data_IF_686385708889
#
_entry.id   IF_686385708889
#
_cell.length_a   1.000
_cell.length_b   1.000
_cell.length_c   1.000
_cell.angle_alpha   90.00
_cell.angle_beta   90.00
_cell.angle_gamma   90.00
#
_symmetry.space_group_name_H-M   'P 1'
#
loop_
_entity.id
_entity.type
_entity.pdbx_description
1 polymer ?
#
# COMPACT_ATOMS: atom_id res chain seq x y z
N UNK A 1 -17.85 -7.86 4.02
CA UNK A 1 -18.22 -7.82 5.69
C UNK A 1 -19.33 -6.41 5.47
N UNK A 2 -19.95 -6.30 6.40
CA UNK A 2 -20.13 -4.87 6.73
C UNK A 2 -19.64 -3.75 6.73
N UNK A 3 -20.38 -2.28 6.99
CA UNK A 3 -19.22 -1.42 7.02
C UNK A 3 -18.89 -1.25 8.31
N UNK A 4 -19.07 -1.57 9.34
CA UNK A 4 -19.07 -1.36 11.12
C UNK A 4 -17.67 -2.96 10.88
N UNK A 5 -17.75 -3.55 10.88
CA UNK A 5 -16.30 -4.72 10.37
C UNK A 5 -15.00 -4.03 9.90
N UNK A 6 -15.77 -3.57 8.74
CA UNK A 6 -14.54 -2.70 7.78
C UNK A 6 -13.61 -2.02 8.71
N UNK A 7 -14.73 -0.47 9.33
CA UNK A 7 -13.83 0.41 10.10
C UNK A 7 -13.20 -0.44 11.20
N UNK A 8 -13.72 -1.41 11.80
CA UNK A 8 -12.79 -1.95 12.68
C UNK A 8 -11.86 -2.49 12.72
N UNK A 9 -11.60 -3.20 11.35
CA UNK A 9 -10.78 -3.90 10.83
C UNK A 9 -9.26 -2.44 10.49
N UNK A 10 -9.87 -1.45 10.08
CA UNK A 10 -9.12 -0.65 9.36
C UNK A 10 -8.70 0.72 11.09
N UNK A 11 -9.14 0.53 11.53
CA UNK A 11 -8.61 0.80 13.23
C UNK A 11 -8.19 0.02 13.80
N UNK A 12 -8.05 -1.31 13.44
CA UNK A 12 -6.61 -2.54 14.34
C UNK A 12 -5.75 -2.03 13.04
N UNK A 13 -5.77 -2.19 12.11
CA UNK A 13 -4.48 -2.00 11.72
C UNK A 13 -3.81 -0.31 11.20
N UNK A 14 -4.22 0.48 11.31
CA UNK A 14 -4.26 2.11 12.20
C UNK A 14 -3.47 1.79 13.69
N UNK A 15 -4.17 1.73 14.80
CA UNK A 15 -3.90 1.35 16.04
C UNK A 15 -2.25 0.64 16.13
N UNK A 16 -2.42 -0.32 15.23
CA UNK A 16 -0.84 -1.34 15.12
C UNK A 16 0.75 -0.39 15.24
N UNK A 17 0.45 0.78 14.25
CA UNK A 17 1.56 1.96 14.91
C UNK A 17 1.53 2.43 15.78
N UNK A 18 0.74 2.90 16.38
CA UNK A 18 0.87 3.75 16.97
C UNK A 18 1.16 3.17 18.80
N UNK A 19 0.94 1.95 18.57
CA UNK A 19 0.92 1.11 20.12
C UNK A 19 2.49 -0.14 19.66
N UNK A 20 2.69 0.28 18.47
CA UNK A 20 4.17 -0.76 17.84
C UNK A 20 3.59 -1.96 18.49
N UNK A 21 2.72 -2.85 18.39
CA UNK A 21 2.42 -4.04 18.53
C UNK A 21 1.37 -4.91 16.77
N UNK A 22 1.90 -5.36 16.42
CA UNK A 22 1.44 -6.00 15.73
C UNK A 22 0.28 -6.99 15.42
N UNK A 23 -0.79 -6.88 14.61
CA UNK A 23 -2.15 -7.73 14.61
C UNK A 23 -2.02 -8.80 14.14
N UNK A 24 -2.70 -9.99 14.90
CA UNK A 24 -3.05 -11.11 14.16
C UNK A 24 -3.83 -10.58 12.51
N UNK A 25 -3.45 -11.92 11.67
CA UNK A 25 -4.25 -11.41 10.17
C UNK A 25 -5.88 -11.36 10.72
N UNK A 26 -5.78 -10.34 9.34
CA UNK A 26 -7.66 -9.91 9.25
C UNK A 26 -8.24 -11.35 9.35
N UNK A 27 -8.13 -12.13 8.42
CA UNK A 27 -8.91 -13.26 8.02
C UNK A 27 -9.41 -14.47 8.84
N UNK A 28 -8.07 -14.07 10.17
CA UNK A 28 -8.30 -15.31 11.43
C UNK A 28 -9.60 -14.43 12.40
N UNK A 29 -9.88 -12.90 11.77
CA UNK A 29 -11.05 -12.02 13.36
C UNK A 29 -11.81 -11.95 12.55
N UNK A 30 -12.15 -11.66 10.69
CA UNK A 30 -13.23 -11.80 9.98
C UNK A 30 -13.24 -12.64 9.70
N UNK A 31 -14.37 -13.24 10.03
CA UNK A 31 -14.83 -14.72 8.77
C UNK A 31 -15.66 -13.95 7.42
N UNK A 32 -15.12 -14.62 6.21
CA UNK A 32 -15.62 -14.44 4.81
C UNK A 32 -15.15 -12.58 4.54
N UNK A 33 -13.91 -12.21 4.89
CA UNK A 33 -13.34 -11.13 4.24
C UNK A 33 -13.22 -11.33 2.47
N UNK A 34 -13.01 -10.04 1.67
CA UNK A 34 -13.01 -10.00 0.50
C UNK A 34 -12.38 -9.54 0.32
N UNK A 35 -11.59 -9.80 -1.21
CA UNK A 35 -10.99 -8.49 -1.73
C UNK A 35 -11.12 -7.16 -1.95
N UNK A 36 -12.74 -7.33 -2.58
CA UNK A 36 -13.22 -5.95 -2.04
C UNK A 36 -13.14 -5.19 -0.78
N UNK A 37 -13.59 -5.84 -0.13
CA UNK A 37 -13.39 -5.51 1.98
C UNK A 37 -11.96 -4.99 1.85
N UNK A 38 -10.79 -6.03 1.52
CA UNK A 38 -9.59 -5.06 1.93
C UNK A 38 -9.32 -4.24 1.53
N UNK A 39 -9.83 -3.68 0.29
CA UNK A 39 -9.83 -2.39 -0.93
C UNK A 39 -10.44 -1.21 0.01
N UNK A 40 -11.65 -1.61 0.55
CA UNK A 40 -12.64 -0.70 1.27
C UNK A 40 -11.51 -0.48 2.85
N UNK A 41 -11.04 -1.49 3.40
CA UNK A 41 -10.23 -1.06 4.64
C UNK A 41 -9.13 -0.33 4.29
N UNK A 42 -8.61 -0.84 3.04
CA UNK A 42 -7.73 0.36 2.70
C UNK A 42 -8.03 1.60 2.75
N UNK A 43 -9.20 1.87 1.60
CA UNK A 43 -9.52 3.07 1.69
C UNK A 43 -10.15 3.64 2.74
N UNK A 44 -10.66 3.42 3.69
CA UNK A 44 -10.77 4.12 4.82
C UNK A 44 -9.52 5.15 6.27
N UNK A 45 -8.62 4.05 5.10
CA UNK A 45 -7.35 3.97 6.25
C UNK A 45 -6.77 6.04 5.80
N UNK A 46 -6.88 5.68 4.09
CA UNK A 46 -6.28 6.68 3.23
C UNK A 46 -7.53 7.71 3.71
N UNK A 47 -8.60 7.50 3.78
CA UNK A 47 -9.49 8.82 4.16
C UNK A 47 -9.24 9.36 5.25
N UNK A 48 -9.00 8.08 6.37
CA UNK A 48 -8.53 9.03 7.61
C UNK A 48 -7.46 9.88 7.97
N UNK A 49 -6.05 9.82 6.77
CA UNK A 49 -5.11 10.47 6.80
C UNK A 49 -5.47 11.66 5.77
N UNK A 50 -6.28 11.30 4.51
CA UNK A 50 -6.41 12.75 4.20
C UNK A 50 -7.07 13.65 4.76
N UNK A 51 -8.42 13.17 5.95
CA UNK A 51 -9.48 14.01 6.25
C UNK A 51 -8.25 14.69 7.24
N UNK A 52 -7.28 14.40 7.84
CA UNK A 52 -6.16 15.12 8.69
C UNK A 52 -5.13 15.64 8.00
N UNK A 53 -5.01 15.71 6.78
CA UNK A 53 -4.21 16.52 5.76
C UNK A 53 -3.60 15.89 5.05
N UNK A 54 -3.01 14.67 5.03
CA UNK A 54 -2.13 14.21 3.99
C UNK A 54 -2.35 14.20 2.60
N UNK A 55 -1.73 14.39 1.88
CA UNK A 55 -1.89 14.19 0.14
C UNK A 55 -1.66 13.46 -0.27
N UNK A 56 -2.50 12.64 -1.44
CA UNK A 56 -2.14 11.41 -2.26
C UNK A 56 -1.37 11.82 -3.48
N UNK A 57 0.42 11.70 -3.25
CA UNK A 57 1.39 11.96 -4.23
C UNK A 57 1.57 10.72 -5.62
N UNK A 58 0.80 10.03 -5.29
CA UNK A 58 0.95 8.78 -6.36
C UNK A 58 0.27 7.08 -5.58
N UNK A 59 1.09 6.26 -6.52
CA UNK A 59 0.66 5.19 -6.07
C UNK A 59 1.56 3.89 -6.36
N UNK A 60 1.83 2.96 -5.52
CA UNK A 60 2.63 1.81 -5.68
C UNK A 60 2.11 0.72 -6.81
N UNK A 61 2.47 -0.15 -7.64
CA UNK A 61 1.70 -1.00 -8.04
C UNK A 61 3.00 -2.13 -7.84
N UNK A 62 2.21 -3.37 -7.04
CA UNK A 62 2.62 -4.64 -6.75
C UNK A 62 2.09 -5.73 -7.77
N UNK A 63 3.05 -6.62 -7.49
CA UNK A 63 2.50 -8.05 -8.25
C UNK A 63 2.18 -7.75 -10.24
N UNK A 64 3.35 -7.27 -10.52
CA UNK A 64 3.83 -6.75 -12.11
C UNK A 64 3.67 -7.50 -12.68
N UNK A 65 4.49 -8.58 -12.34
CA UNK A 65 5.06 -9.77 -12.96
C UNK A 65 3.73 -11.21 -13.09
N UNK A 66 3.64 -11.66 -14.30
CA UNK A 66 2.48 -13.03 -14.49
C UNK A 66 3.10 -13.91 -13.39
N UNK A 67 4.80 -14.47 -13.12
CA UNK A 67 5.19 -14.99 -12.45
C UNK A 67 5.13 -14.90 -11.02
N UNK A 68 5.08 -13.59 -10.49
CA UNK A 68 4.75 -13.28 -9.18
C UNK A 68 3.25 -13.64 -8.56
N UNK A 69 2.22 -12.97 -10.67
CA UNK A 69 0.84 -13.17 -9.75
C UNK A 69 0.24 -15.12 -9.48
N UNK A 70 1.11 -15.60 -10.54
CA UNK A 70 1.06 -17.39 -10.76
C UNK A 70 1.17 -17.98 -9.07
N UNK A 71 2.25 -17.08 -8.40
CA UNK A 71 2.66 -17.57 -7.24
C UNK A 71 2.14 -17.13 -6.14
N UNK A 72 1.41 -15.73 -6.09
CA UNK A 72 0.13 -15.43 -5.19
C UNK A 72 -1.34 -15.94 -5.66
N UNK A 73 -1.58 -16.87 -6.33
CA UNK A 73 -2.30 -17.07 -7.07
C UNK A 73 -3.48 -16.00 -7.55
N UNK A 74 -2.93 -14.58 -7.92
CA UNK A 74 -3.59 -13.88 -8.29
C UNK A 74 -4.40 -13.27 -9.96
N UNK A 75 -4.62 -12.82 -10.63
CA UNK A 75 -4.62 -12.34 -11.94
C UNK A 75 -4.49 -11.29 -12.48
N UNK A 76 -4.20 -10.20 -11.49
CA UNK A 76 -4.07 -9.08 -11.72
C UNK A 76 -3.33 -8.38 -10.52
N UNK A 77 -2.14 -7.27 -10.89
CA UNK A 77 -1.44 -6.16 -9.93
C UNK A 77 -2.69 -5.83 -9.00
N UNK A 78 -1.81 -5.30 -8.00
CA UNK A 78 -2.42 -4.67 -6.63
C UNK A 78 -1.88 -3.56 -6.70
N UNK A 79 -2.50 -2.42 -5.99
CA UNK A 79 -2.13 -1.09 -6.34
C UNK A 79 -2.21 -0.35 -4.68
N UNK A 80 -1.60 0.39 -4.28
CA UNK A 80 -1.54 1.38 -3.57
C UNK A 80 -0.87 2.59 -3.15
N UNK A 81 -2.11 3.57 -2.23
CA UNK A 81 -2.13 5.25 -2.65
C UNK A 81 -0.36 5.28 -1.54
N UNK A 82 0.01 6.19 -2.27
CA UNK A 82 1.53 6.83 -1.24
C UNK A 82 1.16 8.08 -0.92
N UNK A 83 1.09 8.50 0.20
CA UNK A 83 0.77 10.15 1.04
C UNK A 83 2.50 10.81 0.90
N UNK A 84 1.81 11.92 0.84
CA UNK A 84 3.29 12.79 0.96
C UNK A 84 4.30 12.82 1.92
N UNK A 85 3.67 12.27 3.57
CA UNK A 85 4.82 11.85 4.30
C UNK A 85 4.97 10.64 4.29
N UNK A 86 5.31 9.69 3.52
CA UNK A 86 5.60 8.53 2.78
C UNK A 86 7.07 8.42 1.81
N UNK A 87 7.35 9.64 1.53
CA UNK A 87 8.58 10.27 0.66
C UNK A 87 9.81 10.08 1.50
N UNK A 88 10.87 9.80 1.57
CA UNK A 88 11.68 10.24 2.15
C UNK A 88 12.93 10.57 0.66
N UNK A 89 14.14 11.77 1.32
CA UNK A 89 14.93 11.90 0.63
C UNK A 89 16.19 11.23 0.68
N UNK A 90 16.97 10.90 0.06
CA UNK A 90 18.19 9.88 0.09
C UNK A 90 19.08 10.18 0.39
N UNK A 91 19.60 11.15 1.14
CA UNK A 91 20.40 11.86 1.92
C UNK A 91 20.03 11.98 3.37
N UNK A 92 18.76 11.65 3.79
CA UNK A 92 18.03 11.81 5.16
C UNK A 92 18.51 9.96 5.87
N UNK A 93 17.99 10.04 7.11
CA UNK A 93 17.96 8.42 7.26
C UNK A 93 16.82 8.22 7.82
N UNK A 94 16.04 7.33 7.89
CA UNK A 94 15.00 6.72 7.86
C UNK A 94 14.92 6.25 9.39
N UNK A 95 13.60 7.03 10.50
CA UNK A 95 13.75 6.64 11.71
C UNK A 95 13.35 4.75 11.88
N UNK A 96 14.24 3.92 12.26
CA UNK A 96 13.82 2.70 12.17
C UNK A 96 12.53 2.42 13.33
N UNK A 97 12.13 3.22 14.18
CA UNK A 97 11.29 3.22 15.25
C UNK A 97 9.31 3.54 14.55
N UNK A 98 9.86 4.14 13.16
CA UNK A 98 8.28 4.42 12.24
C UNK A 98 8.00 3.45 11.98
N UNK A 99 8.63 1.99 12.05
CA UNK A 99 8.19 0.88 11.44
C UNK A 99 7.99 -0.46 12.53
N UNK A 100 6.77 -1.31 11.92
CA UNK A 100 7.02 -2.29 13.17
C UNK A 100 7.84 -3.65 12.43
N UNK A 101 7.92 -4.24 11.18
CA UNK A 101 8.63 -4.98 10.61
C UNK A 101 9.34 -4.74 9.30
N UNK A 102 10.22 -3.91 9.01
CA UNK A 102 10.41 -3.19 7.68
C UNK A 102 11.21 -4.19 6.96
N UNK A 103 10.61 -4.34 5.84
CA UNK A 103 11.94 -4.87 4.20
C UNK A 103 11.89 -3.60 3.45
N UNK A 104 13.10 -4.42 2.90
CA UNK A 104 13.59 -2.86 1.58
C UNK A 104 13.18 -4.08 0.38
N UNK A 105 12.42 -3.51 -0.87
CA UNK A 105 12.38 -3.98 -1.94
C UNK A 105 12.91 -2.72 -3.26
N UNK A 106 14.06 -3.06 -4.03
CA UNK A 106 14.47 -2.23 -4.98
C UNK A 106 13.17 -2.28 -6.22
N UNK A 107 12.71 -0.73 -6.38
CA UNK A 107 11.57 -0.37 -7.78
C UNK A 107 12.32 0.43 -8.53
N UNK A 108 11.85 0.85 -9.20
CA UNK A 108 11.50 1.68 -10.64
C UNK A 108 10.23 2.55 -10.20
N UNK A 109 10.83 4.10 -9.91
CA UNK A 109 9.85 4.88 -9.62
C UNK A 109 9.53 5.51 -11.07
N UNK A 110 8.50 6.13 -11.46
CA UNK A 110 7.96 6.92 -13.04
C UNK A 110 7.44 8.43 -12.30
N UNK A 111 8.22 9.26 -12.32
CA UNK A 111 7.41 10.72 -12.31
C UNK A 111 6.66 10.96 -13.46
N UNK A 112 5.53 11.41 -13.33
CA UNK A 112 4.76 11.82 -14.17
C UNK A 112 4.38 13.38 -14.41
N UNK A 113 4.70 13.41 -15.46
CA UNK A 113 4.33 15.18 -15.89
C UNK A 113 2.94 15.81 -16.20
N UNK A 114 1.85 14.79 -16.34
CA UNK A 114 0.69 15.46 -15.80
C UNK A 114 0.26 13.99 -15.35
N UNK A 115 -1.12 14.07 -14.44
CA UNK A 115 -1.90 13.46 -14.31
C UNK A 115 -2.48 12.03 -15.50
N UNK A 116 -2.58 10.82 -15.15
CA UNK A 116 -3.45 10.01 -15.54
C UNK A 116 -4.66 9.57 -14.75
N UNK A 117 -5.89 9.39 -15.71
CA UNK A 117 -7.06 9.32 -15.28
C UNK A 117 -7.78 8.22 -15.96
N UNK A 118 -8.17 6.99 -15.96
CA UNK A 118 -8.97 6.40 -16.75
C UNK A 118 -10.70 6.61 -15.90
N UNK A 119 -11.09 5.32 -17.31
CA UNK A 119 -10.73 4.27 -17.64
C UNK A 119 -10.21 4.45 -19.44
N UNK A 120 -9.39 3.76 -19.84
CA UNK A 120 -9.23 3.81 -21.14
C UNK A 120 -7.79 4.09 -21.36
N UNK A 121 -7.13 4.44 -20.38
CA UNK A 121 -5.42 5.05 -21.14
C UNK A 121 -4.40 4.38 -21.42
N UNK A 122 -3.99 4.76 -22.96
CA UNK A 122 -3.20 3.44 -23.57
C UNK A 122 -1.70 3.64 -22.92
N UNK A 123 -1.38 2.24 -23.79
CA UNK A 123 0.48 2.31 -23.17
C UNK A 123 0.76 3.35 -23.75
N UNK A 124 0.87 3.79 -24.82
CA UNK A 124 1.34 5.27 -25.78
C UNK A 124 0.46 6.62 -24.71
N UNK A 125 -0.27 6.56 -23.71
CA UNK A 125 -0.33 7.69 -23.25
C UNK A 125 0.28 8.09 -21.78
N UNK A 126 -0.02 6.65 -21.49
CA UNK A 126 0.76 6.36 -19.96
C UNK A 126 2.20 6.71 -20.30
N UNK A 127 3.69 6.23 -21.66
CA UNK A 127 4.95 6.58 -21.79
C UNK A 127 4.81 7.95 -21.88
N UNK A 128 3.69 8.95 -22.67
CA UNK A 128 3.82 10.23 -23.27
C UNK A 128 3.89 11.07 -21.61
N UNK A 129 3.01 10.23 -20.83
CA UNK A 129 2.81 11.28 -19.11
C UNK A 129 4.29 11.13 -18.65
N UNK A 130 5.01 10.09 -18.55
CA UNK A 130 5.81 10.14 -18.06
C UNK A 130 7.01 10.95 -18.30
N UNK A 131 7.72 11.72 -17.13
CA UNK A 131 8.64 13.09 -17.25
C UNK A 131 10.65 12.33 -17.29
N UNK A 132 10.07 11.72 -15.46
CA UNK A 132 11.33 10.61 -15.88
C UNK A 132 11.22 9.51 -15.28
N UNK A 133 12.47 8.42 -14.84
CA UNK A 133 12.49 7.43 -14.21
C UNK A 133 13.91 7.26 -13.11
N UNK A 134 13.50 6.82 -11.86
CA UNK A 134 14.52 6.89 -11.24
C UNK A 134 14.42 5.41 -10.65
N UNK A 135 15.61 5.00 -9.80
CA UNK A 135 16.00 3.96 -8.83
C UNK A 135 15.27 4.05 -7.73
N UNK A 136 14.49 3.62 -7.23
CA UNK A 136 13.64 3.69 -5.72
C UNK A 136 14.00 2.72 -5.02
N UNK A 137 13.76 2.71 -3.96
CA UNK A 137 14.10 1.77 -2.55
C UNK A 137 12.56 1.54 -2.14
N UNK A 138 11.83 1.60 -2.09
CA UNK A 138 10.75 0.67 -1.09
C UNK A 138 11.24 -0.01 -0.17
N UNK A 139 10.74 0.70 1.57
CA UNK A 139 10.73 0.39 2.33
C UNK A 139 9.13 -0.21 2.51
N UNK A 140 8.85 -1.47 2.64
CA UNK A 140 7.30 -2.27 2.74
C UNK A 140 7.46 -2.88 4.57
N UNK A 141 6.61 -2.45 5.22
CA UNK A 141 6.26 -2.73 6.74
C UNK A 141 4.69 -3.41 6.91
N UNK A 142 4.60 -4.62 7.39
CA UNK A 142 3.86 -5.25 8.06
C UNK A 142 2.92 -4.48 9.16
N UNK A 143 2.20 -4.31 9.65
CA UNK A 143 1.40 -4.40 11.06
C UNK A 143 0.90 -6.21 10.96
N UNK A 144 0.63 -6.71 10.11
CA UNK A 144 -0.07 -8.51 10.50
C UNK A 144 1.57 -9.15 11.04
N UNK A 145 1.81 -9.61 11.97
CA UNK A 145 2.26 -10.17 12.91
C UNK A 145 3.31 -11.63 12.11
N UNK A 146 4.24 -11.39 12.05
CA UNK A 146 5.54 -12.41 11.64
C UNK A 146 5.39 -12.50 10.13
N UNK A 147 4.86 -11.28 9.40
CA UNK A 147 4.39 -11.33 8.34
C UNK A 147 3.42 -12.01 7.61
N UNK A 148 2.31 -13.01 8.65
CA UNK A 148 1.56 -13.64 8.26
C UNK A 148 0.21 -13.31 7.06
N UNK A 149 0.82 -12.29 6.44
CA UNK A 149 0.04 -11.76 5.50
C UNK A 149 -0.48 -12.14 3.77
N UNK A 150 -1.81 -12.36 4.15
CA UNK A 150 -2.12 -12.95 2.62
C UNK A 150 -2.87 -12.06 1.86
N UNK A 151 -3.30 -12.16 0.49
CA UNK A 151 -3.66 -11.07 -0.49
C UNK A 151 -5.07 -10.37 0.47
N UNK A 152 -5.66 -11.00 0.96
CA UNK A 152 -7.05 -10.03 1.92
C UNK A 152 -7.06 -9.72 3.24
N UNK A 153 -5.15 -9.99 3.41
CA UNK A 153 -4.99 -9.22 4.56
C UNK A 153 -4.51 -7.21 4.53
N UNK A 154 -4.46 -7.10 3.18
CA UNK A 154 -3.92 -5.89 2.47
C UNK A 154 -3.14 -4.66 3.49
N UNK A 155 -2.51 -5.48 4.00
CA UNK A 155 -1.85 -4.29 4.95
C UNK A 155 -0.10 -4.54 4.55
N UNK A 156 -0.12 -3.27 3.66
CA UNK A 156 1.28 -2.88 3.66
C UNK A 156 1.38 -1.25 3.67
N UNK A 157 2.12 -0.63 4.60
CA UNK A 157 2.57 0.57 4.56
C UNK A 157 3.99 0.13 3.65
N UNK A 158 4.18 1.67 2.86
CA UNK A 158 4.85 1.58 2.31
C UNK A 158 5.66 3.37 2.23
N UNK A 159 6.70 3.38 2.30
CA UNK A 159 7.64 4.53 2.44
C UNK A 159 8.56 4.52 0.96
N UNK A 160 8.92 5.26 0.47
CA UNK A 160 9.80 5.36 -0.95
C UNK A 160 10.72 6.35 -0.63
#
# INVERSE_FOLDING_TARGET
MDAVAQAQAAELLIAAYSSHIPVEPLTDKFAGITLEDAYQIQLLQIGQRTTAGARILGHKVGLTSAAMQRQMNVDQPDYWHLLDDMFYAEHLPIPAAAFLQPRVEPEVAFVLRRDLRGPGVTTAEAVAAVDFVLPALEIIDSRIRDWRIGLLDTDRKSVV
#
